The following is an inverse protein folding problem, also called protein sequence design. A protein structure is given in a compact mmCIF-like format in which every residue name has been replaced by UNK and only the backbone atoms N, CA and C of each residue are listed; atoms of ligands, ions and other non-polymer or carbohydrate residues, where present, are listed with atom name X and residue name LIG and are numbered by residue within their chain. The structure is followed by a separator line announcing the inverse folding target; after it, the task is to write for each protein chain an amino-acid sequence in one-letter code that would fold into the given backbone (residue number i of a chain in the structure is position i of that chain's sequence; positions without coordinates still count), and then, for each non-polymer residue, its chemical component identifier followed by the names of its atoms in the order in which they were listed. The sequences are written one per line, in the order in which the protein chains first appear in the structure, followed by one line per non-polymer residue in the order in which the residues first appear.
data_IF_533688173138
#
_entry.id   IF_533688173138
#
_cell.length_a   1.000
_cell.length_b   1.000
_cell.length_c   1.000
_cell.angle_alpha   90.00
_cell.angle_beta   90.00
_cell.angle_gamma   90.00
#
_symmetry.space_group_name_H-M   'P 1'
#
loop_
_entity.id
_entity.type
_entity.pdbx_description
1 polymer ?
#
# COMPACT_ATOMS: atom_id res chain seq x y z
N UNK A 1 -2.75 8.57 -17.96
CA UNK A 1 -1.80 9.17 -16.78
C UNK A 1 -1.16 8.05 -16.40
N UNK A 2 0.26 8.53 -15.88
CA UNK A 2 0.98 7.75 -15.11
C UNK A 2 0.87 7.25 -13.52
N UNK A 3 0.67 6.06 -13.06
CA UNK A 3 0.23 5.14 -12.39
C UNK A 3 0.52 5.58 -10.89
N UNK A 4 0.14 6.37 -9.70
CA UNK A 4 1.53 6.28 -8.56
C UNK A 4 1.53 4.90 -8.34
N UNK A 5 3.08 5.28 -7.92
CA UNK A 5 4.00 4.29 -7.13
C UNK A 5 3.51 3.94 -5.59
N UNK A 6 3.20 3.01 -5.20
CA UNK A 6 2.55 2.21 -3.79
C UNK A 6 3.30 1.53 -3.52
N UNK A 7 4.10 1.80 -2.42
CA UNK A 7 5.22 1.25 -1.53
C UNK A 7 4.40 0.42 -0.69
N UNK A 8 4.39 -1.04 -0.59
CA UNK A 8 3.45 -2.20 0.34
C UNK A 8 4.95 -2.78 1.28
N UNK A 9 5.34 -2.40 2.53
CA UNK A 9 5.67 -3.42 3.33
C UNK A 9 5.11 -4.59 3.72
N UNK A 10 5.04 -5.88 4.33
CA UNK A 10 4.01 -6.48 4.66
C UNK A 10 5.17 -7.33 5.91
N UNK A 11 3.78 -7.55 6.65
CA UNK A 11 4.11 -8.21 8.16
C UNK A 11 2.98 -9.51 8.51
N UNK A 12 2.58 -10.39 9.09
CA UNK A 12 1.70 -11.45 9.29
C UNK A 12 0.39 -10.71 9.49
N UNK A 13 -0.01 -9.71 10.06
CA UNK A 13 -1.36 -8.97 10.37
C UNK A 13 -0.97 -7.84 9.80
N UNK A 14 -0.35 -6.65 9.79
CA UNK A 14 -0.50 -5.75 9.10
C UNK A 14 0.47 -5.45 8.07
N UNK A 15 0.17 -4.63 7.04
CA UNK A 15 0.84 -3.99 6.00
C UNK A 15 0.60 -2.57 5.65
N UNK A 16 2.45 -2.07 6.08
CA UNK A 16 2.69 -0.36 5.85
C UNK A 16 2.36 -0.49 4.32
N UNK A 17 1.54 0.97 4.09
CA UNK A 17 1.31 1.18 2.93
C UNK A 17 1.89 3.29 2.84
N UNK A 18 2.68 2.73 1.72
CA UNK A 18 3.69 3.76 1.36
C UNK A 18 3.36 5.01 0.41
N UNK A 19 2.84 6.05 -0.32
CA UNK A 19 2.52 6.99 -1.52
C UNK A 19 2.74 8.06 -1.42
N UNK A 20 3.38 8.90 -2.39
CA UNK A 20 2.97 10.88 -2.35
C UNK A 20 2.04 10.81 -2.50
N UNK A 21 1.02 11.62 -2.05
CA UNK A 21 -0.33 12.42 -2.43
C UNK A 21 -0.04 13.49 -3.09
N UNK A 22 -0.60 13.63 -5.27
CA UNK A 22 -0.31 14.34 -5.95
C UNK A 22 -0.71 15.33 -5.61
N UNK A 23 -1.64 15.41 -5.29
CA UNK A 23 -2.49 16.82 -5.17
C UNK A 23 -2.03 17.69 -3.83
N UNK A 24 -1.36 16.95 -2.71
CA UNK A 24 -0.86 17.60 -1.59
C UNK A 24 0.40 17.71 -1.75
N UNK A 25 0.88 16.76 -1.68
CA UNK A 25 2.53 16.39 -2.29
C UNK A 25 3.38 15.94 -0.58
N UNK A 26 2.04 15.54 0.21
CA UNK A 26 2.08 14.97 1.13
C UNK A 26 2.55 13.26 1.37
N UNK A 27 3.62 12.86 1.76
CA UNK A 27 3.60 11.05 2.29
C UNK A 27 2.60 10.57 2.80
N UNK A 28 1.93 10.37 2.63
CA UNK A 28 1.21 9.32 2.88
C UNK A 28 1.78 7.62 3.86
N UNK A 29 1.72 7.90 5.29
CA UNK A 29 1.98 6.63 5.64
C UNK A 29 1.34 5.88 6.67
N UNK A 30 0.90 4.34 6.24
CA UNK A 30 -0.18 4.05 7.13
C UNK A 30 0.19 2.31 7.24
N UNK A 31 0.08 2.46 8.50
CA UNK A 31 -0.47 0.80 9.12
C UNK A 31 -1.87 0.05 8.81
N UNK A 32 -2.07 -1.06 8.01
CA UNK A 32 -3.02 -1.46 7.66
C UNK A 32 -3.16 -3.00 8.41
N UNK A 33 -4.45 -3.32 8.80
CA UNK A 33 -4.85 -4.72 9.34
C UNK A 33 -4.95 -5.38 7.40
N UNK A 34 -4.50 -6.86 7.67
CA UNK A 34 -4.31 -7.54 6.05
C UNK A 34 -5.79 -8.02 5.92
N UNK A 35 -6.57 -8.06 6.69
CA UNK A 35 -8.01 -8.35 6.67
C UNK A 35 -8.65 -6.60 6.12
N UNK A 36 -8.24 -5.40 6.19
CA UNK A 36 -8.79 -4.51 5.71
C UNK A 36 -7.90 -4.14 4.18
N UNK A 37 -6.38 -4.56 4.20
CA UNK A 37 -6.14 -4.24 2.62
C UNK A 37 -6.27 -3.89 1.32
N UNK A 38 -7.45 -4.93 1.19
CA UNK A 38 -7.84 -4.97 -0.22
C UNK A 38 -9.58 -4.08 -0.06
N UNK A 39 -9.99 -3.61 0.76
CA UNK A 39 -10.43 -3.18 1.04
C UNK A 39 -10.33 -1.28 1.31
N UNK A 40 -8.99 -1.15 1.39
CA UNK A 40 -8.46 0.24 1.01
C UNK A 40 -8.26 0.37 -0.04
N UNK A 41 -8.00 -0.12 -0.92
CA UNK A 41 -7.26 -0.27 -2.68
C UNK A 41 -8.96 0.16 -3.27
N UNK A 42 -9.82 -0.43 -2.54
CA UNK A 42 -11.21 -0.66 -3.47
C UNK A 42 -11.82 0.52 -4.48
N UNK A 43 -11.69 1.56 -4.04
CA UNK A 43 -12.50 3.06 -4.11
C UNK A 43 -11.23 3.97 -4.70
N UNK A 44 -10.36 3.65 -5.24
CA UNK A 44 -9.09 4.35 -5.97
C UNK A 44 -8.46 3.92 -6.88
N UNK A 45 -7.88 5.21 -7.95
CA UNK A 45 -7.59 5.17 -9.21
C UNK A 45 -6.37 4.09 -9.28
N UNK A 46 -6.16 3.46 -10.33
CA UNK A 46 -5.04 2.56 -10.49
C UNK A 46 -3.73 3.12 -9.99
N UNK A 47 -2.90 2.35 -9.59
CA UNK A 47 -1.78 2.32 -9.12
C UNK A 47 -0.82 1.36 -9.38
N UNK A 48 0.37 1.83 -9.35
CA UNK A 48 1.45 0.75 -9.87
C UNK A 48 2.34 0.56 -8.18
N UNK A 49 1.63 -1.19 -7.43
CA UNK A 49 2.10 -1.57 -6.26
C UNK A 49 3.72 -1.76 -6.35
N UNK A 50 4.52 -1.43 -5.83
CA UNK A 50 6.15 -2.23 -5.44
C UNK A 50 6.05 -3.06 -4.10
N UNK A 51 5.83 -3.90 -4.23
CA UNK A 51 6.08 -4.92 -2.85
C UNK A 51 7.47 -5.94 -2.37
N UNK A 52 7.88 -5.17 -0.96
CA UNK A 52 8.59 -6.20 -0.62
C UNK A 52 8.47 -8.02 -0.64
N UNK A 53 9.41 -8.69 -0.65
CA UNK A 53 9.40 -9.71 -0.33
C UNK A 53 10.10 -10.30 0.83
N UNK A 54 9.12 -11.03 1.76
CA UNK A 54 9.17 -11.26 3.20
C UNK A 54 8.70 -11.85 3.61
N UNK A 55 9.28 -12.77 4.25
CA UNK A 55 8.68 -14.37 5.38
C UNK A 55 7.14 -14.49 5.05
N UNK A 56 6.60 -13.10 5.81
CA UNK A 56 4.90 -12.76 6.11
C UNK A 56 4.47 -12.94 4.94
N UNK A 57 5.10 -12.58 3.59
CA UNK A 57 4.27 -13.17 2.27
C UNK A 57 3.78 -14.58 1.92
N UNK A 58 4.58 -15.54 2.51
CA UNK A 58 4.01 -16.82 2.92
C UNK A 58 2.86 -16.87 4.39
N UNK A 59 1.88 -18.09 4.33
CA UNK A 59 0.37 -18.10 4.80
C UNK A 59 0.95 -18.04 6.52
#
# INVERSE_FOLDING_TARGET
MKPVPVGVDIAKNIIQVHYLDEQTSEIFSKAIKRNKFLAFFSNRDTCLIGMEACGGAHH
#
